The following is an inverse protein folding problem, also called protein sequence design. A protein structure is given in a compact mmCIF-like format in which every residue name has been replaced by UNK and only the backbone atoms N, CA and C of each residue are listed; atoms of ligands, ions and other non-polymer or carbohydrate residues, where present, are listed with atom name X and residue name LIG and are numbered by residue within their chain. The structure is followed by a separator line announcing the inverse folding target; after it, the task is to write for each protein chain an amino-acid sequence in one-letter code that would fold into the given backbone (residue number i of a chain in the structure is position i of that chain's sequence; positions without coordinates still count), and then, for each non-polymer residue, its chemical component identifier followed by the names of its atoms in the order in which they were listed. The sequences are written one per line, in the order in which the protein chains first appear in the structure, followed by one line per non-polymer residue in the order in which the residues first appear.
data_IF_866268575633
#
_entry.id   IF_866268575633
#
_cell.length_a   1.000
_cell.length_b   1.000
_cell.length_c   1.000
_cell.angle_alpha   90.00
_cell.angle_beta   90.00
_cell.angle_gamma   90.00
#
_symmetry.space_group_name_H-M   'P 1'
#
loop_
_entity.id
_entity.type
_entity.pdbx_description
1 polymer ?
#
# COMPACT_ATOMS: atom_id res chain seq x y z
N UNK A 1 3.21 51.24 -49.10
CA UNK A 1 1.89 51.12 -48.65
C UNK A 1 1.63 49.67 -48.61
N UNK A 2 0.83 49.27 -47.59
CA UNK A 2 0.39 49.79 -45.75
C UNK A 2 1.18 48.81 -44.75
N UNK A 3 1.58 48.92 -43.49
CA UNK A 3 1.91 48.13 -42.42
C UNK A 3 0.18 48.04 -41.90
N UNK A 4 -0.10 47.00 -40.96
CA UNK A 4 -1.07 46.74 -40.12
C UNK A 4 -0.65 45.56 -38.89
N UNK A 5 -0.68 46.32 -37.98
CA UNK A 5 -0.45 45.54 -36.59
C UNK A 5 -1.53 44.96 -35.95
N UNK A 6 -1.37 43.68 -35.52
CA UNK A 6 -2.31 43.21 -35.00
C UNK A 6 -1.21 42.27 -33.50
N UNK A 7 -1.00 42.98 -32.15
CA UNK A 7 -1.82 42.73 -30.99
C UNK A 7 -1.53 41.65 -30.09
N UNK A 8 -0.19 41.33 -29.38
CA UNK A 8 -0.28 40.37 -28.52
C UNK A 8 -1.25 40.76 -27.71
N UNK A 9 -1.85 39.26 -26.78
CA UNK A 9 -2.87 39.18 -25.77
C UNK A 9 -1.56 39.44 -24.41
N UNK A 10 -1.87 39.83 -23.32
CA UNK A 10 -0.77 39.79 -22.05
C UNK A 10 -1.86 38.36 -21.59
N UNK A 11 -0.51 37.04 -21.23
CA UNK A 11 -0.48 36.12 -20.95
C UNK A 11 -0.54 36.90 -18.94
N UNK A 12 -1.31 36.02 -18.29
CA UNK A 12 -1.16 36.12 -16.57
C UNK A 12 0.27 35.71 -16.17
N UNK A 13 -0.01 36.48 -15.13
CA UNK A 13 1.62 35.87 -13.97
C UNK A 13 1.13 34.84 -13.44
N UNK A 14 1.87 33.85 -13.22
CA UNK A 14 2.19 32.99 -12.15
C UNK A 14 1.16 31.66 -11.96
N UNK A 15 1.81 30.23 -12.35
CA UNK A 15 1.38 29.25 -11.13
C UNK A 15 2.75 28.32 -11.10
N UNK A 16 3.30 28.67 -10.08
CA UNK A 16 3.89 27.84 -9.61
C UNK A 16 4.30 26.25 -9.60
N UNK A 17 4.61 25.35 -10.51
CA UNK A 17 4.63 24.10 -10.58
C UNK A 17 5.48 23.53 -9.01
N UNK A 18 4.53 23.50 -8.18
CA UNK A 18 4.97 22.20 -6.89
C UNK A 18 4.58 20.86 -8.06
N UNK A 19 5.74 20.51 -8.25
CA UNK A 19 5.82 19.07 -8.71
C UNK A 19 5.59 18.25 -7.45
N UNK A 20 4.05 17.88 -7.75
CA UNK A 20 3.51 16.69 -7.13
C UNK A 20 4.35 15.58 -7.52
N UNK A 21 4.90 15.04 -6.63
CA UNK A 21 5.18 13.21 -7.09
C UNK A 21 4.26 12.78 -6.91
N UNK A 22 3.44 12.57 -7.70
CA UNK A 22 2.43 11.54 -7.54
C UNK A 22 3.27 9.87 -7.24
N UNK A 23 3.30 10.12 -6.18
CA UNK A 23 3.47 8.34 -5.58
C UNK A 23 2.97 7.36 -6.14
N UNK A 24 2.84 6.96 -7.40
CA UNK A 24 2.32 5.93 -8.44
C UNK A 24 2.31 4.53 -7.42
N UNK A 25 1.81 4.05 -6.07
CA UNK A 25 2.03 2.95 -5.36
C UNK A 25 1.79 1.93 -6.17
N UNK A 26 2.36 1.44 -6.35
CA UNK A 26 2.37 0.14 -7.99
C UNK A 26 0.93 -0.60 -6.80
N UNK A 27 -0.39 -0.91 -7.97
CA UNK A 27 -0.50 -1.97 -7.66
C UNK A 27 -0.68 -3.32 -7.33
N UNK A 28 -1.34 -3.84 -6.52
CA UNK A 28 -1.49 -5.26 -6.34
C UNK A 28 -1.35 -6.00 -7.35
N UNK A 29 -0.95 -7.13 -7.76
CA UNK A 29 -0.60 -8.11 -9.04
C UNK A 29 -2.28 -8.60 -8.80
N UNK A 30 -2.95 -8.58 -10.47
CA UNK A 30 -4.00 -9.37 -10.83
C UNK A 30 -4.38 -11.02 -9.78
N UNK A 31 -3.06 -11.51 -10.17
CA UNK A 31 -3.13 -12.58 -9.05
C UNK A 31 -3.02 -12.69 -8.12
N UNK A 32 -2.30 -11.57 -7.02
CA UNK A 32 -2.72 -11.99 -5.76
C UNK A 32 -4.22 -11.24 -5.28
N UNK A 33 -4.92 -10.40 -6.01
CA UNK A 33 -6.40 -9.65 -6.03
C UNK A 33 -7.47 -11.17 -5.96
N UNK A 34 -7.36 -11.58 -6.95
CA UNK A 34 -7.78 -12.95 -7.08
C UNK A 34 -7.89 -14.17 -6.34
N UNK A 35 -6.62 -14.65 -5.91
CA UNK A 35 -6.65 -15.09 -4.59
C UNK A 35 -7.28 -14.43 -3.21
N UNK A 36 -7.06 -12.95 -2.82
CA UNK A 36 -7.77 -12.34 -1.96
C UNK A 36 -8.84 -12.69 -1.86
N UNK A 37 -9.09 -12.29 -3.14
CA UNK A 37 -11.21 -12.62 -3.27
C UNK A 37 -11.58 -13.73 -2.74
N UNK A 38 -10.84 -14.83 -3.52
CA UNK A 38 -11.37 -16.18 -3.53
C UNK A 38 -10.95 -16.63 -1.41
N UNK A 39 -10.43 -16.15 -0.69
CA UNK A 39 -10.45 -15.94 0.46
C UNK A 39 -11.50 -15.43 1.16
N UNK A 40 -10.92 -14.38 1.15
CA UNK A 40 -12.38 -13.57 1.46
C UNK A 40 -13.82 -14.19 1.33
N UNK A 41 -14.23 -14.74 0.70
CA UNK A 41 -15.78 -15.38 -0.09
C UNK A 41 -15.59 -16.99 0.79
N UNK A 42 -14.02 -17.76 1.15
CA UNK A 42 -14.65 -18.81 1.56
C UNK A 42 -14.62 -18.45 2.84
N UNK A 43 -13.28 -17.74 3.62
CA UNK A 43 -13.65 -17.29 5.15
C UNK A 43 -14.25 -16.61 5.74
N UNK A 44 -15.49 -15.68 4.26
CA UNK A 44 -16.28 -14.51 4.99
C UNK A 44 -15.56 -13.40 5.64
N UNK A 45 -14.73 -12.51 5.36
CA UNK A 45 -13.50 -11.60 5.68
C UNK A 45 -12.87 -11.13 4.92
N UNK A 46 -13.59 -9.45 5.56
CA UNK A 46 -12.98 -8.53 4.36
C UNK A 46 -11.58 -8.38 4.10
N UNK A 47 -11.45 -7.88 2.89
CA UNK A 47 -9.88 -7.53 2.53
C UNK A 47 -9.93 -6.18 2.87
N UNK A 48 -8.32 -5.67 3.54
CA UNK A 48 -8.00 -4.55 4.01
C UNK A 48 -6.63 -4.15 3.27
N UNK A 49 -6.66 -3.13 2.63
CA UNK A 49 -5.66 -2.71 1.89
C UNK A 49 -4.69 -1.17 2.65
N UNK A 50 -5.19 -1.09 3.96
CA UNK A 50 -4.27 0.00 4.91
C UNK A 50 -3.05 0.45 5.05
N UNK A 51 -2.57 -1.58 5.03
CA UNK A 51 -1.10 -1.97 5.26
C UNK A 51 -0.40 -1.84 3.62
N UNK A 52 -1.22 -1.40 2.54
CA UNK A 52 -0.60 -1.68 1.29
C UNK A 52 0.63 -0.27 0.61
N UNK A 53 0.23 0.56 1.47
CA UNK A 53 1.12 1.87 1.31
C UNK A 53 2.02 1.77 2.22
N UNK A 54 2.09 1.78 3.43
CA UNK A 54 2.95 1.53 4.17
C UNK A 54 3.83 0.25 4.27
N UNK A 55 3.42 -0.65 3.44
CA UNK A 55 4.20 -2.02 2.99
C UNK A 55 5.33 -1.45 1.68
N UNK A 56 4.96 -0.75 1.00
CA UNK A 56 5.77 -0.27 0.12
C UNK A 56 6.48 0.67 1.01
N UNK A 57 6.75 1.67 1.42
CA UNK A 57 7.24 2.94 2.06
C UNK A 57 8.34 2.81 2.98
N UNK A 58 8.10 1.00 3.32
CA UNK A 58 8.75 0.34 3.96
C UNK A 58 8.58 0.83 5.83
N UNK A 59 7.69 1.05 6.17
CA UNK A 59 6.91 1.70 7.58
C UNK A 59 6.54 0.78 8.47
N UNK A 60 5.58 0.03 7.43
CA UNK A 60 5.17 -1.41 8.07
C UNK A 60 6.37 -2.49 7.80
N UNK A 61 5.65 -3.37 9.29
CA UNK A 61 6.86 -4.72 9.52
C UNK A 61 5.80 -5.41 9.83
N UNK A 62 7.04 -6.45 9.96
CA UNK A 62 6.31 -8.11 10.10
C UNK A 62 7.60 -8.75 11.77
N UNK A 63 6.36 -7.82 12.94
CA UNK A 63 6.56 -8.41 14.08
C UNK A 63 6.73 -9.97 14.45
N UNK A 64 7.60 -10.67 15.01
CA UNK A 64 7.72 -11.74 15.16
C UNK A 64 7.79 -11.70 16.91
N UNK A 65 6.53 -12.01 17.40
CA UNK A 65 6.83 -12.25 19.18
C UNK A 65 7.55 -13.27 19.78
N UNK A 66 8.12 -13.39 20.88
CA UNK A 66 8.74 -14.60 21.73
C UNK A 66 8.06 -15.67 21.39
N UNK A 67 6.77 -15.67 21.38
CA UNK A 67 6.01 -16.66 21.21
C UNK A 67 5.67 -17.41 19.95
N UNK A 68 6.37 -17.02 19.10
CA UNK A 68 6.56 -16.95 17.76
C UNK A 68 5.37 -16.66 16.79
N UNK A 69 4.70 -15.91 17.38
CA UNK A 69 3.34 -15.32 16.58
C UNK A 69 3.86 -14.23 15.82
N UNK A 70 2.79 -13.97 14.29
CA UNK A 70 3.91 -13.16 13.64
C UNK A 70 2.48 -12.05 13.83
N UNK A 71 2.61 -10.65 13.98
CA UNK A 71 2.08 -9.58 13.31
C UNK A 71 2.50 -8.53 12.45
N UNK A 72 1.35 -7.58 11.92
CA UNK A 72 1.53 -6.33 11.26
C UNK A 72 1.42 -5.27 12.15
N UNK A 73 2.91 -4.41 12.13
CA UNK A 73 3.33 -3.20 13.08
C UNK A 73 3.26 -2.44 11.95
N UNK A 74 2.54 -1.14 11.80
CA UNK A 74 2.60 0.01 11.14
C UNK A 74 3.25 1.01 11.80
N UNK A 75 3.24 0.94 13.24
CA UNK A 75 4.22 1.72 14.19
C UNK A 75 3.75 0.68 15.75
N UNK A 76 4.09 1.72 16.87
CA UNK A 76 4.16 1.21 18.46
C UNK A 76 2.76 0.83 18.49
N UNK A 77 2.04 2.04 17.84
CA UNK A 77 0.28 2.48 18.30
C UNK A 77 -0.30 1.67 17.65
N UNK A 78 -0.22 1.44 15.95
CA UNK A 78 -0.87 0.68 15.36
C UNK A 78 -0.14 -0.41 14.89
N UNK A 79 -1.35 -1.99 15.53
CA UNK A 79 -0.59 -3.22 15.09
C UNK A 79 -1.75 -3.70 14.70
N UNK A 80 -1.26 -5.03 14.36
CA UNK A 80 -2.64 -5.95 14.07
C UNK A 80 -2.82 -7.34 15.17
N UNK A 81 -4.05 -7.76 15.03
CA UNK A 81 -3.91 -9.08 15.62
C UNK A 81 -3.47 -9.66 15.15
N UNK A 82 -2.74 -11.06 15.80
CA UNK A 82 -2.31 -12.44 15.96
C UNK A 82 -2.33 -12.46 13.90
N UNK A 83 -1.30 -12.82 13.21
CA UNK A 83 -1.14 -13.44 12.06
C UNK A 83 -1.61 -15.45 12.22
N UNK A 84 -3.17 -15.63 11.68
CA UNK A 84 -3.21 -17.17 11.50
C UNK A 84 -2.69 -17.56 10.31
N UNK A 85 -2.76 -16.96 9.00
CA UNK A 85 -2.43 -17.90 7.84
C UNK A 85 -1.40 -16.82 7.00
N UNK A 86 -0.44 -17.13 6.35
CA UNK A 86 0.60 -16.01 5.82
C UNK A 86 0.65 -16.83 4.62
N UNK A 87 0.17 -16.30 3.17
CA UNK A 87 0.60 -16.71 2.17
C UNK A 87 1.51 -15.74 1.14
N UNK A 88 2.15 -16.37 0.21
CA UNK A 88 2.98 -15.67 -0.43
C UNK A 88 2.23 -15.76 -2.01
N UNK A 89 2.25 -14.49 -2.51
CA UNK A 89 1.63 -15.28 -4.14
C UNK A 89 2.49 -13.51 -4.99
N UNK A 90 3.05 -14.64 -5.86
CA UNK A 90 3.76 -13.30 -6.88
C UNK A 90 5.35 -12.45 -5.95
N UNK A 91 5.04 -11.42 -5.90
CA UNK A 91 5.92 -9.85 -5.21
C UNK A 91 4.87 -9.39 -3.88
N UNK A 92 3.78 -10.31 -3.69
CA UNK A 92 3.23 -10.02 -2.69
C UNK A 92 2.87 -10.73 -1.47
N UNK A 93 2.44 -10.65 -0.31
CA UNK A 93 2.18 -10.95 0.77
C UNK A 93 0.55 -11.25 1.10
N UNK A 94 0.02 -12.24 1.37
CA UNK A 94 -1.66 -12.25 1.65
C UNK A 94 -1.25 -12.58 3.47
N UNK A 95 -2.34 -11.69 3.95
CA UNK A 95 -2.07 -12.04 5.67
C UNK A 95 -3.39 -12.33 6.14
N UNK A 96 -3.90 -13.12 6.94
CA UNK A 96 -5.06 -13.32 7.08
C UNK A 96 -5.19 -13.26 8.84
N UNK A 97 -5.56 -12.25 9.28
CA UNK A 97 -5.72 -12.54 10.73
C UNK A 97 -7.11 -12.99 11.18
N UNK A 98 -7.94 -12.67 12.39
CA UNK A 98 -9.22 -13.23 13.21
C UNK A 98 -10.09 -12.64 12.20
N UNK A 99 -10.27 -11.36 11.76
CA UNK A 99 -11.41 -11.08 11.02
C UNK A 99 -11.10 -9.97 9.90
N UNK A 100 -9.79 -10.24 9.67
CA UNK A 100 -9.66 -9.96 7.69
C UNK A 100 -8.40 -10.21 7.68
N UNK A 101 -8.56 -10.01 6.32
CA UNK A 101 -7.25 -10.18 5.10
C UNK A 101 -6.59 -9.08 4.49
N UNK A 102 -5.57 -9.05 4.87
CA UNK A 102 -4.63 -8.03 4.63
C UNK A 102 -3.34 -8.12 3.39
N UNK A 103 -3.22 -7.26 2.77
CA UNK A 103 -2.40 -7.38 1.87
C UNK A 103 -1.16 -6.37 1.82
N UNK A 104 -0.28 -7.08 1.81
CA UNK A 104 0.90 -6.33 1.84
C UNK A 104 1.82 -6.26 0.58
N UNK A 105 3.06 -5.44 0.20
CA UNK A 105 4.23 -5.88 -0.30
C UNK A 105 5.29 -6.94 0.15
N UNK A 106 5.81 -7.86 -0.93
CA UNK A 106 6.51 -8.91 -0.72
C UNK A 106 8.50 -7.85 0.18
N UNK A 107 8.50 -6.84 -0.34
CA UNK A 107 9.43 -5.62 0.12
C UNK A 107 9.30 -5.20 1.86
N UNK A 108 8.44 -5.83 2.30
CA UNK A 108 8.03 -5.78 4.05
C UNK A 108 8.50 -6.31 4.66
N UNK A 109 9.95 -5.53 5.81
CA UNK A 109 10.89 -5.71 6.95
C UNK A 109 9.99 -6.90 7.54
N UNK A 110 10.53 -7.65 8.06
CA UNK A 110 10.48 -8.40 9.52
C UNK A 110 10.89 -7.95 10.68
N UNK A 111 10.39 -8.08 11.54
CA UNK A 111 11.58 -7.71 12.94
C UNK A 111 11.49 -8.65 14.31
N UNK A 112 11.84 -9.60 14.69
CA UNK A 112 11.82 -9.81 16.66
C UNK A 112 11.37 -9.13 17.31
N UNK A 113 10.36 -8.80 17.86
CA UNK A 113 9.84 -8.00 18.93
C UNK A 113 10.04 -8.78 19.89
N UNK A 114 10.47 -8.30 21.11
CA UNK A 114 10.21 -8.76 22.83
C UNK A 114 9.56 -7.89 23.55
#
# INVERSE_FOLDING_TARGET
MSTSTATVPPQPPATSESTQQSQQYRLPTDVTLKHCAKLAIVEDKPILLDYWSSSLDKKALVGVKESGEKLLVKSEEEYTSPIKKFYKSANEYIIITENSIYVVCSDIQNRRIS
#
